data_IF_832977558207
#
_entry.id   IF_832977558207
#
_cell.length_a   1.000
_cell.length_b   1.000
_cell.length_c   1.000
_cell.angle_alpha   90.00
_cell.angle_beta   90.00
_cell.angle_gamma   90.00
#
_symmetry.space_group_name_H-M   'P 1'
#
loop_
_entity.id
_entity.type
_entity.pdbx_description
1 polymer ?
#
# COMPACT_ATOMS: atom_id res chain seq x y z
N UNK A 1 -5.80 5.48 -3.21
CA UNK A 1 -4.48 6.18 -2.91
C UNK A 1 -3.75 5.45 -4.31
N UNK A 2 -2.30 6.93 -4.71
CA UNK A 2 -1.09 6.76 -5.69
C UNK A 2 0.19 7.56 -4.55
N UNK A 3 1.08 6.74 -4.09
CA UNK A 3 2.48 7.86 -3.57
C UNK A 3 3.28 7.44 -4.99
N UNK A 4 4.25 8.52 -5.50
CA UNK A 4 5.00 8.43 -5.95
C UNK A 4 6.48 8.63 -5.58
N UNK A 5 7.26 7.99 -5.65
CA UNK A 5 8.60 8.70 -5.64
C UNK A 5 9.76 8.67 -6.67
N UNK A 6 11.12 9.57 -5.98
CA UNK A 6 11.96 9.68 -7.00
C UNK A 6 13.22 9.13 -6.35
N UNK A 7 14.38 9.00 -7.12
CA UNK A 7 15.84 9.46 -6.44
C UNK A 7 16.37 9.17 -7.72
N UNK A 8 17.31 10.72 -7.89
CA UNK A 8 18.66 10.82 -8.66
C UNK A 8 19.71 10.06 -8.90
N UNK A 9 20.11 9.02 -9.68
CA UNK A 9 21.08 8.15 -10.03
C UNK A 9 22.61 8.82 -10.38
N UNK A 10 23.42 7.84 -9.85
CA UNK A 10 24.52 8.44 -9.91
C UNK A 10 25.41 8.71 -11.79
N UNK A 11 24.48 7.67 -12.76
CA UNK A 11 24.17 7.69 -14.19
C UNK A 11 23.64 8.80 -14.65
N UNK A 12 22.97 9.74 -14.10
CA UNK A 12 22.27 11.02 -14.47
C UNK A 12 21.04 10.68 -14.46
N UNK A 13 20.27 9.45 -14.77
CA UNK A 13 19.08 8.91 -14.93
C UNK A 13 17.99 9.39 -13.72
N UNK A 14 16.67 9.47 -13.24
CA UNK A 14 15.90 9.72 -12.29
C UNK A 14 15.07 8.49 -12.14
N UNK A 15 14.97 7.31 -11.20
CA UNK A 15 14.44 6.21 -10.91
C UNK A 15 12.94 7.02 -10.14
N UNK A 16 11.91 5.74 -11.10
CA UNK A 16 10.50 6.16 -9.91
C UNK A 16 10.44 4.90 -9.77
N UNK A 17 9.76 4.74 -8.78
CA UNK A 17 8.96 4.14 -7.84
C UNK A 17 7.70 4.28 -7.44
N UNK A 18 6.50 3.97 -7.78
CA UNK A 18 5.22 3.96 -7.87
C UNK A 18 4.45 3.13 -6.40
N UNK A 19 3.02 3.52 -6.07
CA UNK A 19 2.60 2.65 -4.96
C UNK A 19 1.09 2.64 -5.13
N UNK A 20 0.79 1.99 -5.87
CA UNK A 20 -0.98 2.48 -6.07
C UNK A 20 -2.22 1.59 -5.32
N UNK A 21 -3.22 1.95 -5.59
CA UNK A 21 -4.04 0.86 -5.17
C UNK A 21 -5.64 0.71 -5.98
N UNK A 22 -5.45 1.50 -7.33
CA UNK A 22 -5.99 1.57 -8.57
C UNK A 22 -6.53 0.27 -8.76
N UNK A 23 -5.99 -0.70 -9.05
CA UNK A 23 -6.07 -2.19 -9.88
C UNK A 23 -6.66 -3.31 -8.89
N UNK A 24 -8.04 -3.30 -8.64
CA UNK A 24 -8.50 -4.33 -8.03
C UNK A 24 -8.26 -5.78 -8.53
N UNK A 25 -8.04 -6.70 -7.59
CA UNK A 25 -7.64 -8.46 -7.71
C UNK A 25 -9.03 -9.00 -8.14
N UNK A 26 -9.46 -10.01 -8.75
CA UNK A 26 -9.96 -11.35 -8.45
C UNK A 26 -9.96 -11.79 -7.19
N UNK A 27 -8.40 -12.02 -6.72
CA UNK A 27 -8.28 -12.89 -5.69
C UNK A 27 -8.59 -12.36 -4.78
N UNK A 28 -8.42 -10.60 -4.22
CA UNK A 28 -8.20 -10.73 -2.71
C UNK A 28 -8.84 -8.78 -2.54
N UNK A 29 -9.31 -8.84 -1.55
CA UNK A 29 -10.24 -8.09 -1.48
C UNK A 29 -9.69 -6.31 -1.21
N UNK A 30 -8.71 -6.51 -0.83
CA UNK A 30 -7.59 -5.36 -0.90
C UNK A 30 -6.68 -5.42 -1.85
N UNK A 31 -5.87 -4.38 -2.78
CA UNK A 31 -4.90 -4.60 -3.67
C UNK A 31 -4.13 -3.99 -3.59
N UNK A 32 -2.61 -3.87 -3.62
CA UNK A 32 -2.01 -2.71 -3.90
C UNK A 32 -0.58 -3.17 -5.34
N UNK A 33 -0.67 -1.91 -6.24
CA UNK A 33 0.31 -2.43 -7.61
C UNK A 33 1.76 -1.49 -6.91
N UNK A 34 2.58 -2.43 -7.52
CA UNK A 34 4.37 -1.31 -6.97
C UNK A 34 4.73 -1.46 -8.48
N UNK A 35 5.39 -0.49 -9.14
CA UNK A 35 6.04 -0.31 -10.24
C UNK A 35 7.13 0.28 -10.02
N UNK A 36 8.59 0.28 -10.98
CA UNK A 36 9.59 0.71 -11.06
C UNK A 36 10.13 0.85 -11.87
N UNK A 37 11.08 1.33 -12.38
CA UNK A 37 11.44 1.20 -13.08
C UNK A 37 13.44 0.86 -13.62
N UNK A 38 14.05 -0.20 -14.22
CA UNK A 38 15.42 -0.50 -14.10
C UNK A 38 16.10 0.02 -15.47
N UNK A 39 17.01 0.50 -14.62
CA UNK A 39 18.42 1.00 -16.33
C UNK A 39 17.90 0.92 -17.72
N UNK A 40 17.64 -0.30 -17.79
CA UNK A 40 17.73 -0.83 -19.53
C UNK A 40 15.65 -0.42 -20.00
N UNK A 41 14.93 1.41 -19.70
CA UNK A 41 13.96 1.14 -19.55
C UNK A 41 12.81 0.56 -19.28
N UNK A 42 13.18 -0.48 -19.19
CA UNK A 42 11.71 -1.44 -18.69
C UNK A 42 11.48 -1.40 -17.34
N UNK A 43 9.63 -1.24 -17.30
CA UNK A 43 9.27 -0.97 -15.99
C UNK A 43 8.91 -2.43 -15.20
N UNK A 44 9.09 -2.66 -14.20
CA UNK A 44 8.83 -4.10 -13.23
C UNK A 44 7.56 -3.65 -12.54
N UNK A 45 6.88 -4.65 -12.06
CA UNK A 45 5.26 -4.60 -11.85
C UNK A 45 5.70 -5.61 -10.64
N UNK A 46 5.33 -5.37 -8.62
CA UNK A 46 4.80 -6.07 -8.46
C UNK A 46 3.77 -5.70 -8.00
N UNK A 47 2.69 -7.09 -7.99
CA UNK A 47 1.71 -6.84 -7.14
C UNK A 47 1.08 -7.53 -6.32
N UNK A 48 0.80 -6.96 -4.71
CA UNK A 48 0.13 -7.67 -3.57
C UNK A 48 -1.22 -7.50 -2.93
N UNK A 49 -2.11 -9.09 -3.01
CA UNK A 49 -3.25 -8.95 -2.15
C UNK A 49 -3.65 -9.14 -0.95
N UNK A 50 -4.30 -8.49 0.22
CA UNK A 50 -4.81 -8.21 1.09
C UNK A 50 -6.36 -9.14 1.71
N UNK A 51 -6.32 -9.51 2.46
CA UNK A 51 -7.90 -9.68 2.88
C UNK A 51 -8.48 -8.70 3.87
N UNK A 52 -7.12 -7.74 4.19
CA UNK A 52 -7.87 -6.86 5.43
C UNK A 52 -7.09 -5.61 5.34
N UNK A 53 -7.58 -4.50 5.72
CA UNK A 53 -7.29 -2.80 5.06
C UNK A 53 -5.91 -2.98 6.12
N UNK A 54 -5.75 -3.42 7.06
CA UNK A 54 -4.69 -3.03 8.00
C UNK A 54 -3.52 -3.97 7.46
N UNK A 55 -3.53 -4.64 6.67
CA UNK A 55 -2.26 -5.60 6.76
C UNK A 55 -1.94 -4.70 5.14
N UNK A 56 -2.64 -4.40 4.09
CA UNK A 56 -2.28 -3.27 3.02
C UNK A 56 -1.42 -2.12 3.84
N UNK A 57 -2.21 -1.73 4.47
CA UNK A 57 -1.75 -0.37 5.43
C UNK A 57 0.05 -0.52 6.43
N UNK A 58 -0.02 -1.87 6.98
CA UNK A 58 1.14 -2.36 7.52
C UNK A 58 2.40 -2.68 6.12
N UNK A 59 1.88 -2.92 5.07
CA UNK A 59 2.61 -3.17 3.76
C UNK A 59 3.24 -1.95 3.29
N UNK A 60 2.01 -0.76 2.74
CA UNK A 60 2.30 0.78 2.71
C UNK A 60 3.59 1.21 3.50
N UNK A 61 3.01 1.44 4.81
CA UNK A 61 4.62 1.73 5.93
C UNK A 61 6.24 0.83 5.35
N UNK A 62 5.67 -0.01 5.54
CA UNK A 62 7.15 -1.05 5.06
C UNK A 62 7.69 -0.22 3.50
N UNK A 63 7.13 -0.58 2.71
CA UNK A 63 7.64 -0.09 1.43
C UNK A 63 8.06 1.41 1.34
N UNK A 64 7.30 1.81 2.17
CA UNK A 64 7.32 3.73 1.90
C UNK A 64 8.89 3.91 2.92
N UNK A 65 8.95 3.43 4.00
CA UNK A 65 9.72 3.44 5.14
C UNK A 65 11.26 2.48 3.85
N UNK A 66 11.24 1.49 3.48
CA UNK A 66 12.43 0.87 2.65
C UNK A 66 12.89 1.88 1.70
N UNK A 67 12.05 2.52 0.86
CA UNK A 67 12.21 3.62 -0.02
C UNK A 67 12.87 4.97 0.18
N UNK A 68 12.86 5.67 1.39
CA UNK A 68 12.75 6.20 1.87
C UNK A 68 14.40 6.12 2.77
N UNK A 69 14.58 5.07 3.46
CA UNK A 69 16.16 4.55 3.43
C UNK A 69 17.23 4.28 2.63
N UNK A 70 16.46 4.23 1.11
CA UNK A 70 17.17 3.62 0.22
C UNK A 70 17.52 4.90 -1.25
N UNK A 71 17.25 6.33 0.42
CA UNK A 71 17.38 7.78 -0.77
C UNK A 71 15.94 8.28 -1.71
N UNK A 72 15.45 7.32 -1.30
CA UNK A 72 13.65 8.27 -2.65
C UNK A 72 13.50 9.31 -1.63
N UNK A 73 13.16 10.23 -2.48
CA UNK A 73 11.84 11.62 -2.09
C UNK A 73 11.05 11.34 -2.69
N UNK A 74 9.75 11.28 -1.81
CA UNK A 74 8.09 11.64 -2.19
C UNK A 74 7.90 12.78 -3.54
N UNK A 75 7.67 12.36 -4.86
CA UNK A 75 7.40 13.26 -5.57
C UNK A 75 5.86 13.57 -5.57
N UNK A 76 5.10 12.95 -5.42
CA UNK A 76 3.56 12.78 -4.99
C UNK A 76 2.90 11.81 -4.58
N UNK A 77 1.96 12.99 -4.09
CA UNK A 77 0.38 11.37 -3.23
C UNK A 77 -0.90 12.16 -3.67
N UNK A 78 -1.31 10.82 -3.80
CA UNK A 78 -2.65 11.61 -4.70
C UNK A 78 -3.46 10.09 -3.43
N UNK A 79 -4.57 10.70 -2.76
CA UNK A 79 -5.68 9.72 -1.42
C UNK A 79 -6.67 10.21 -1.87
N UNK A 80 -7.56 8.72 -2.39
CA UNK A 80 -8.76 8.99 -3.02
C UNK A 80 -9.73 9.21 -0.89
N UNK A 81 -10.77 9.92 -1.80
CA UNK A 81 -11.80 9.73 -0.16
C UNK A 81 -11.88 8.65 0.23
N UNK A 82 -12.18 8.50 1.32
CA UNK A 82 -12.31 6.85 1.85
C UNK A 82 -14.08 6.66 1.64
N UNK A 83 -14.88 5.78 0.99
CA UNK A 83 -16.18 5.82 1.27
C UNK A 83 -16.73 5.37 2.67
N UNK A 84 -17.75 6.46 2.80
CA UNK A 84 -17.69 6.49 4.73
C UNK A 84 -17.86 4.89 5.23
N UNK A 85 -18.42 3.93 4.23
CA UNK A 85 -19.14 2.80 4.65
C UNK A 85 -17.83 1.85 4.60
N UNK A 86 -16.63 1.94 5.16
CA UNK A 86 -15.66 1.13 5.12
C UNK A 86 -15.42 0.87 7.01
N UNK A 87 -16.07 0.01 7.46
CA UNK A 87 -15.32 -0.25 8.78
C UNK A 87 -14.56 -0.58 9.10
N UNK A 88 -13.28 -0.15 9.87
CA UNK A 88 -11.81 -0.19 10.12
C UNK A 88 -12.00 -1.59 10.57
N UNK A 89 -11.13 -2.42 10.37
CA UNK A 89 -10.98 -3.89 11.08
C UNK A 89 -11.10 -4.20 12.19
N UNK A 90 -10.10 -2.76 12.71
CA UNK A 90 -10.06 -2.73 14.34
C UNK A 90 -11.42 -2.87 14.81
N UNK A 91 -12.30 -2.07 14.69
CA UNK A 91 -13.36 -2.04 14.67
C UNK A 91 -14.25 -3.37 14.60
N UNK A 92 -14.17 -3.93 13.59
CA UNK A 92 -14.92 -5.51 13.22
C UNK A 92 -14.11 -6.31 14.47
N UNK A 93 -12.91 -6.20 14.57
CA UNK A 93 -11.78 -7.13 15.55
C UNK A 93 -12.20 -6.73 17.27
N UNK A 94 -12.61 -6.00 17.59
CA UNK A 94 -13.28 -5.47 19.28
C UNK A 94 -14.35 -5.93 19.14
N UNK A 95 -15.51 -5.43 17.77
CA UNK A 95 -16.51 -6.36 18.01
C UNK A 95 -16.66 -8.21 18.03
N UNK A 96 -15.79 -8.63 17.88
CA UNK A 96 -15.55 -10.01 18.14
C UNK A 96 -15.27 -10.35 18.98
N UNK A 97 -14.30 -9.54 19.71
CA UNK A 97 -13.66 -10.08 20.96
C UNK A 97 -15.37 -9.66 22.35
N UNK A 98 -15.63 -8.90 21.90
CA UNK A 98 -17.02 -8.25 23.14
C UNK A 98 -17.84 -9.11 22.86
N UNK A 99 -18.73 -10.13 21.40
CA UNK A 99 -19.44 -11.01 21.55
C UNK A 99 -18.53 -12.46 22.10
N UNK A 100 -17.73 -12.68 21.63
CA UNK A 100 -17.35 -13.76 22.81
C UNK A 100 -17.30 -13.57 24.04
N UNK A 101 -17.26 -12.60 24.88
CA UNK A 101 -17.42 -12.52 26.45
C UNK A 101 -18.69 -12.25 26.62
N UNK A 102 -19.33 -11.95 25.90
CA UNK A 102 -21.79 -12.12 26.08
C UNK A 102 -21.83 -13.33 26.13
N UNK A 103 -21.03 -14.04 25.60
CA UNK A 103 -22.12 -15.43 25.14
C UNK A 103 -21.33 -16.32 26.59
N UNK A 104 -20.83 -16.35 27.09
CA UNK A 104 -19.93 -17.21 28.01
C UNK A 104 -20.56 -16.76 29.25
N UNK A 105 -21.55 -16.70 29.82
CA UNK A 105 -22.60 -16.14 31.16
C UNK A 105 -23.64 -16.97 30.96
#
# INVERSE_FOLDING_TARGET
MILTFFRPSDDGAIRYYTIHDRQPLLTAKFALTVAWRTGDGREREKIYGFDTLAAMDKKIRELFGRRVRAGYKLLYSFMREKPANIVPDSLLAAQREQATQAGSG
#
